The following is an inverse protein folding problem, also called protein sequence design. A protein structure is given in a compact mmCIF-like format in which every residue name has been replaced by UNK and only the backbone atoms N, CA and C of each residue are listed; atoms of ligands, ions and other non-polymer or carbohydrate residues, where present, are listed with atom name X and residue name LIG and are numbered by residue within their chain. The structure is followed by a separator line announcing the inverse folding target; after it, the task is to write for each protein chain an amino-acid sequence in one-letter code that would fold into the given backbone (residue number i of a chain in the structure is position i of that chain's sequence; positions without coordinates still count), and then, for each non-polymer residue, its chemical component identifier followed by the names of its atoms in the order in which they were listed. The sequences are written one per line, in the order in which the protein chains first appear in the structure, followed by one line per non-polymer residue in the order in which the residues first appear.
data_IF_919625453373
#
_entry.id   IF_919625453373
#
_cell.length_a   1.000
_cell.length_b   1.000
_cell.length_c   1.000
_cell.angle_alpha   90.00
_cell.angle_beta   90.00
_cell.angle_gamma   90.00
#
_symmetry.space_group_name_H-M   'P 1'
#
loop_
_entity.id
_entity.type
_entity.pdbx_description
1 polymer ?
#
# COMPACT_ATOMS: atom_id res chain seq x y z
N UNK A 1 45.78 -46.10 -3.80
CA UNK A 1 46.17 -45.03 -5.13
C UNK A 1 45.84 -43.82 -3.99
N UNK A 2 46.99 -43.00 -4.48
CA UNK A 2 47.14 -41.80 -3.55
C UNK A 2 45.82 -40.64 -4.69
N UNK A 3 45.35 -39.87 -3.97
CA UNK A 3 44.52 -38.92 -4.44
C UNK A 3 45.44 -37.84 -4.90
N UNK A 4 44.97 -37.49 -6.43
CA UNK A 4 46.34 -36.09 -6.75
C UNK A 4 46.27 -34.91 -5.65
N UNK A 5 47.12 -34.38 -4.85
CA UNK A 5 46.56 -33.28 -4.17
C UNK A 5 46.35 -31.81 -4.75
N UNK A 6 46.96 -31.88 -6.22
CA UNK A 6 45.99 -30.81 -6.98
C UNK A 6 45.10 -30.44 -7.81
N UNK A 7 43.82 -32.22 -6.87
CA UNK A 7 42.38 -32.06 -7.40
C UNK A 7 41.42 -30.87 -6.97
N UNK A 8 42.32 -29.93 -5.52
CA UNK A 8 41.26 -28.84 -5.27
C UNK A 8 42.17 -27.41 -5.46
N UNK A 9 42.58 -27.27 -6.27
CA UNK A 9 43.69 -26.37 -6.70
C UNK A 9 42.75 -25.56 -8.11
N UNK A 10 41.90 -25.78 -8.48
CA UNK A 10 40.89 -25.26 -9.74
C UNK A 10 39.47 -25.18 -9.33
N UNK A 11 38.75 -26.39 -8.32
CA UNK A 11 37.95 -26.35 -7.67
C UNK A 11 37.98 -24.95 -6.48
N UNK A 12 37.58 -23.67 -6.88
CA UNK A 12 37.15 -22.46 -6.19
C UNK A 12 36.67 -22.59 -5.54
N UNK A 13 36.95 -23.08 -4.13
CA UNK A 13 36.29 -22.67 -2.12
C UNK A 13 35.84 -21.54 -2.66
N UNK A 14 34.75 -21.64 -3.68
CA UNK A 14 33.85 -20.66 -3.26
C UNK A 14 32.96 -20.65 -4.34
N UNK A 15 32.30 -21.61 -4.88
CA UNK A 15 31.13 -21.58 -6.31
C UNK A 15 29.82 -21.37 -5.22
N UNK A 16 29.78 -20.46 -4.28
CA UNK A 16 28.60 -19.25 -3.86
C UNK A 16 29.03 -18.28 -4.97
N UNK A 17 28.13 -18.02 -6.00
CA UNK A 17 28.12 -16.74 -6.59
C UNK A 17 28.55 -15.70 -5.00
N UNK A 18 29.76 -14.73 -5.79
CA UNK A 18 29.91 -13.73 -4.98
C UNK A 18 28.78 -12.80 -4.74
N UNK A 19 28.40 -12.44 -3.61
CA UNK A 19 27.30 -11.74 -3.23
C UNK A 19 27.81 -10.31 -3.55
N UNK A 20 27.55 -9.24 -4.30
CA UNK A 20 27.35 -8.08 -4.76
C UNK A 20 27.49 -6.96 -3.12
N UNK A 21 28.00 -6.35 -2.70
CA UNK A 21 27.89 -5.42 -1.92
C UNK A 21 25.94 -5.04 -1.15
N UNK A 22 25.95 -4.89 -2.32
CA UNK A 22 24.12 -4.50 -2.41
C UNK A 22 23.64 -5.67 -2.01
N UNK A 23 23.77 -6.99 -2.17
CA UNK A 23 22.68 -8.44 -2.12
C UNK A 23 23.35 -8.51 -0.39
N UNK A 24 24.85 -8.04 -0.13
CA UNK A 24 24.82 -8.50 1.36
C UNK A 24 24.16 -7.39 2.19
N UNK A 25 24.49 -6.04 1.41
CA UNK A 25 23.70 -5.08 2.35
C UNK A 25 21.88 -5.49 2.52
N UNK A 26 21.50 -6.24 1.47
CA UNK A 26 20.01 -5.99 1.21
C UNK A 26 19.76 -7.45 2.88
N UNK A 27 20.54 -8.47 2.55
CA UNK A 27 20.71 -9.91 3.71
C UNK A 27 21.04 -9.17 4.82
N UNK A 28 21.38 -8.71 5.09
CA UNK A 28 21.79 -8.13 6.87
C UNK A 28 20.81 -6.70 7.03
N UNK A 29 20.00 -6.57 6.22
CA UNK A 29 19.37 -5.08 6.51
C UNK A 29 18.08 -5.77 6.71
N UNK A 30 16.91 -7.03 6.36
CA UNK A 30 16.08 -7.75 5.77
C UNK A 30 16.06 -8.74 6.49
N UNK A 31 17.08 -9.73 6.40
CA UNK A 31 17.43 -11.57 6.69
C UNK A 31 17.20 -11.53 8.09
N UNK A 32 18.00 -10.31 9.30
CA UNK A 32 17.84 -10.23 11.04
C UNK A 32 16.48 -9.92 10.94
N UNK A 33 15.55 -9.47 10.27
CA UNK A 33 14.26 -9.14 11.06
C UNK A 33 14.30 -9.89 11.88
N UNK A 34 13.69 -11.25 11.54
CA UNK A 34 12.74 -12.43 12.69
C UNK A 34 13.69 -12.45 13.73
N UNK A 35 14.72 -11.81 13.84
CA UNK A 35 15.84 -12.34 15.09
C UNK A 35 15.62 -11.14 15.92
N UNK A 36 15.25 -10.00 15.01
CA UNK A 36 15.01 -8.44 15.87
C UNK A 36 13.89 -8.35 15.67
N UNK A 37 13.02 -8.84 15.28
CA UNK A 37 11.58 -9.24 15.88
C UNK A 37 11.10 -9.59 17.48
N UNK A 38 12.03 -10.91 16.99
CA UNK A 38 12.25 -11.94 18.70
C UNK A 38 12.65 -11.11 20.05
N UNK A 39 13.66 -10.06 19.52
CA UNK A 39 14.69 -9.54 20.79
C UNK A 39 13.58 -8.03 20.98
N UNK A 40 13.15 -7.24 20.22
CA UNK A 40 12.05 -6.70 20.89
C UNK A 40 10.79 -6.75 21.49
N UNK A 41 10.58 -8.47 20.91
CA UNK A 41 9.33 -8.76 21.98
C UNK A 41 9.83 -8.63 23.54
N UNK A 42 10.93 -9.47 23.73
CA UNK A 42 11.63 -9.31 24.91
C UNK A 42 11.84 -7.93 25.66
N UNK A 43 11.97 -6.98 24.68
CA UNK A 43 12.42 -5.80 25.29
C UNK A 43 10.90 -5.38 25.68
N UNK A 44 9.59 -5.21 24.86
CA UNK A 44 8.45 -4.36 24.58
C UNK A 44 7.23 -4.94 25.04
N UNK A 45 7.36 -6.47 24.34
CA UNK A 45 5.72 -7.28 24.62
C UNK A 45 5.02 -7.00 25.63
N UNK A 46 6.00 -7.61 26.85
CA UNK A 46 5.17 -7.06 28.31
C UNK A 46 4.78 -5.94 28.59
N UNK A 47 5.18 -5.12 28.34
CA UNK A 47 4.22 -3.59 28.59
C UNK A 47 3.47 -3.48 27.83
N UNK A 48 3.28 -3.57 26.51
CA UNK A 48 2.37 -3.08 25.45
C UNK A 48 1.34 -3.93 26.26
N UNK A 49 1.53 -4.94 26.61
CA UNK A 49 0.18 -5.89 26.94
C UNK A 49 -0.60 -5.18 27.95
N UNK A 50 0.20 -5.20 28.96
CA UNK A 50 0.29 -4.23 30.42
C UNK A 50 -0.25 -2.94 30.08
N UNK A 51 -0.63 -2.28 29.05
CA UNK A 51 -1.04 -1.12 28.84
C UNK A 51 -2.53 -1.46 28.01
N UNK A 52 -2.43 -2.60 26.92
CA UNK A 52 -3.57 -2.84 26.50
C UNK A 52 -4.85 -3.64 28.14
N UNK A 53 -4.25 -4.14 28.82
CA UNK A 53 -5.20 -4.72 29.81
C UNK A 53 -5.44 -3.90 30.36
N UNK A 54 -5.00 -2.82 31.08
CA UNK A 54 -5.70 -1.62 31.55
C UNK A 54 -6.39 -0.90 31.04
N UNK A 55 -6.62 -0.65 29.80
CA UNK A 55 -7.39 -0.35 29.29
C UNK A 55 -8.92 -0.99 29.65
N UNK A 56 -9.13 -1.75 29.82
CA UNK A 56 -10.12 -2.37 30.53
C UNK A 56 -10.99 -2.83 29.02
N UNK A 57 -10.83 -3.48 28.08
CA UNK A 57 -10.98 -3.49 26.51
C UNK A 57 -12.42 -5.13 26.93
N UNK A 58 -13.74 -4.95 25.98
CA UNK A 58 -14.60 -6.03 26.67
C UNK A 58 -14.36 -7.11 26.21
N UNK A 59 -13.37 -7.41 25.33
CA UNK A 59 -12.93 -8.48 24.78
C UNK A 59 -11.73 -8.97 24.21
N UNK A 60 -11.01 -9.88 23.34
CA UNK A 60 -9.58 -10.00 23.35
C UNK A 60 -9.64 -9.17 21.73
N UNK A 61 -10.79 -9.07 20.90
CA UNK A 61 -10.89 -8.98 19.48
C UNK A 61 -11.09 -7.34 19.77
N UNK A 62 -11.63 -6.54 20.49
CA UNK A 62 -11.01 -5.10 21.06
C UNK A 62 -9.78 -4.93 21.42
N UNK A 63 -9.19 -5.76 21.89
CA UNK A 63 -7.58 -5.62 22.22
C UNK A 63 -7.26 -5.71 21.26
N UNK A 64 -6.68 -6.98 20.12
CA UNK A 64 -6.16 -6.86 19.36
C UNK A 64 -6.51 -6.22 17.96
N UNK A 65 -7.80 -5.37 18.26
CA UNK A 65 -7.76 -3.78 17.38
C UNK A 65 -7.24 -2.83 17.75
N UNK A 66 -7.00 -2.80 18.89
CA UNK A 66 -6.08 -1.58 19.80
C UNK A 66 -4.50 -1.74 19.42
N UNK A 67 -3.94 -2.80 19.50
CA UNK A 67 -2.77 -3.37 19.22
C UNK A 67 -2.40 -3.45 17.66
N UNK A 68 -3.30 -3.58 16.77
CA UNK A 68 -3.36 -3.07 15.42
C UNK A 68 -3.08 -1.65 15.45
N UNK A 69 -4.43 -0.46 15.78
CA UNK A 69 -4.09 1.08 15.97
C UNK A 69 -2.72 1.07 16.11
N UNK A 70 -2.29 0.80 16.94
CA UNK A 70 -1.18 1.35 17.57
C UNK A 70 0.14 1.04 16.42
N UNK A 71 -0.01 -0.22 16.43
CA UNK A 71 0.74 -0.65 15.11
C UNK A 71 0.88 0.25 13.76
N UNK A 72 -0.49 0.35 13.54
CA UNK A 72 -0.57 0.62 11.96
C UNK A 72 -0.47 2.31 12.10
N UNK A 73 -0.38 3.15 13.50
CA UNK A 73 -0.08 4.55 13.26
C UNK A 73 1.24 4.41 13.57
N UNK A 74 2.37 3.70 14.47
CA UNK A 74 3.31 3.87 14.58
C UNK A 74 4.19 3.80 13.06
N UNK A 75 3.32 2.79 12.27
CA UNK A 75 4.13 2.71 10.49
C UNK A 75 3.97 4.20 9.77
N UNK A 76 2.87 4.30 10.33
CA UNK A 76 2.29 5.66 9.40
C UNK A 76 3.17 6.58 10.00
N UNK A 77 3.75 7.07 11.19
CA UNK A 77 4.39 7.68 11.68
C UNK A 77 5.79 7.43 11.18
N UNK A 78 6.67 6.20 10.82
CA UNK A 78 7.81 6.03 10.32
C UNK A 78 7.73 6.46 8.98
N UNK A 79 6.39 5.82 8.25
CA UNK A 79 6.36 6.26 6.93
C UNK A 79 6.34 8.13 6.67
N UNK A 80 5.74 8.74 7.46
CA UNK A 80 5.88 9.98 7.27
C UNK A 80 7.23 10.87 7.35
N UNK A 81 8.21 10.29 8.63
CA UNK A 81 9.37 10.37 9.15
C UNK A 81 10.36 10.20 8.07
N UNK A 82 10.35 9.23 7.34
CA UNK A 82 11.01 8.52 6.15
C UNK A 82 10.93 10.01 4.71
N UNK A 83 9.94 10.88 4.65
CA UNK A 83 9.49 11.43 3.39
C UNK A 83 10.19 13.07 4.17
N UNK A 84 10.87 13.91 3.26
CA UNK A 84 10.89 14.88 3.47
C UNK A 84 9.80 16.13 3.18
N UNK A 85 10.06 17.26 4.56
CA UNK A 85 8.63 17.66 4.50
C UNK A 85 7.72 18.59 3.88
N UNK A 86 8.54 19.23 2.65
CA UNK A 86 7.98 19.75 1.02
C UNK A 86 7.13 18.29 0.87
N UNK A 87 7.28 17.25 0.38
CA UNK A 87 6.41 16.22 0.17
C UNK A 87 5.59 15.48 0.51
N UNK A 88 5.71 14.91 2.37
CA UNK A 88 5.10 14.55 2.79
C UNK A 88 3.36 15.29 3.10
N UNK A 89 3.38 15.89 2.51
CA UNK A 89 1.71 15.99 2.70
C UNK A 89 0.77 15.89 1.29
N UNK A 90 1.94 15.82 0.20
CA UNK A 90 1.22 15.61 -1.28
C UNK A 90 0.74 13.87 -1.17
N UNK A 91 2.14 13.20 -0.67
CA UNK A 91 2.06 11.41 -0.38
C UNK A 91 0.76 11.06 0.28
N UNK A 92 0.92 11.96 1.64
CA UNK A 92 0.18 11.57 2.59
C UNK A 92 -1.68 11.86 2.30
N UNK A 93 -1.46 12.75 1.10
CA UNK A 93 -3.04 13.08 0.71
C UNK A 93 -3.29 12.37 -0.40
N UNK A 94 -2.22 11.64 -1.11
CA UNK A 94 -2.32 10.58 -2.26
C UNK A 94 -2.63 9.22 -1.41
N UNK A 95 -2.13 8.90 -0.90
CA UNK A 95 -2.46 7.56 0.55
C UNK A 95 -3.64 7.74 1.12
N UNK A 96 -4.08 9.22 1.17
CA UNK A 96 -5.72 9.17 1.85
C UNK A 96 -6.75 8.94 0.43
N UNK A 97 -6.87 9.56 -0.49
CA UNK A 97 -7.48 9.58 -1.60
C UNK A 97 -7.63 8.10 -2.17
N UNK A 98 -5.84 7.20 -2.10
CA UNK A 98 -6.20 5.87 -2.41
C UNK A 98 -7.18 5.00 -1.32
N UNK A 99 -6.78 5.07 0.16
CA UNK A 99 -7.60 4.68 0.96
C UNK A 99 -9.02 4.49 0.45
N UNK A 100 -9.24 6.10 0.53
CA UNK A 100 -10.80 6.13 0.07
C UNK A 100 -11.16 5.40 -0.86
N UNK A 101 -10.59 5.52 -2.30
CA UNK A 101 -11.06 4.29 -3.32
C UNK A 101 -11.32 2.69 -2.92
N UNK A 102 -9.93 2.46 -2.14
CA UNK A 102 -10.03 1.40 -1.32
C UNK A 102 -11.30 0.87 -0.88
N UNK A 103 -11.81 1.62 0.21
CA UNK A 103 -12.57 1.51 1.18
C UNK A 103 -14.25 2.00 0.86
N UNK A 104 -14.00 2.61 -0.38
CA UNK A 104 -15.63 2.90 -1.66
C UNK A 104 -15.62 1.82 -2.02
N UNK A 105 -14.68 1.03 -2.93
CA UNK A 105 -14.87 -0.52 -3.61
C UNK A 105 -15.20 -1.64 -2.70
N UNK A 106 -14.43 -1.38 -1.68
CA UNK A 106 -14.96 -2.46 -0.33
C UNK A 106 -16.28 -2.35 0.15
N UNK A 107 -16.79 -1.42 0.08
CA UNK A 107 -18.42 -0.37 0.53
C UNK A 107 -19.48 -0.92 -0.27
N UNK A 108 -19.24 -0.71 -1.46
CA UNK A 108 -20.22 -1.05 -2.68
C UNK A 108 -19.58 -2.20 -3.51
N UNK A 109 -18.96 -3.07 -3.03
CA UNK A 109 -18.53 -4.40 -3.90
C UNK A 109 -17.74 -3.79 -4.81
N UNK A 110 -17.65 -3.26 -5.60
CA UNK A 110 -16.96 -2.58 -7.01
C UNK A 110 -15.69 -2.27 -7.37
N UNK A 111 -14.86 -2.52 -8.28
CA UNK A 111 -14.11 -2.11 -8.82
C UNK A 111 -13.82 -0.66 -9.85
N UNK A 112 -13.67 0.67 -9.25
CA UNK A 112 -14.04 1.76 -9.44
C UNK A 112 -13.03 1.76 -10.98
N UNK A 113 -11.38 1.89 -10.27
CA UNK A 113 -10.65 1.61 -11.80
C UNK A 113 -11.15 0.60 -13.04
N UNK A 114 -11.63 -0.66 -12.99
CA UNK A 114 -12.18 -0.88 -13.75
C UNK A 114 -13.07 -0.87 -14.35
N UNK A 115 -13.90 -0.34 -13.52
CA UNK A 115 -14.79 0.37 -13.99
C UNK A 115 -15.05 1.58 -15.27
N UNK A 116 -13.96 2.65 -14.93
CA UNK A 116 -13.95 3.59 -15.83
C UNK A 116 -12.93 3.13 -16.53
N UNK A 117 -12.43 2.16 -16.79
CA UNK A 117 -11.58 1.27 -18.01
C UNK A 117 -12.72 1.17 -18.57
N UNK A 118 -13.41 0.15 -18.73
CA UNK A 118 -14.82 -0.11 -19.55
C UNK A 118 -15.21 0.86 -20.08
N UNK A 119 -15.41 2.02 -19.31
CA UNK A 119 -16.51 3.14 -19.91
C UNK A 119 -15.56 3.84 -20.65
N UNK A 120 -14.31 3.75 -20.65
CA UNK A 120 -13.03 4.30 -21.85
C UNK A 120 -13.26 3.90 -22.94
N UNK A 121 -12.92 2.26 -22.77
CA UNK A 121 -13.08 1.11 -23.67
C UNK A 121 -14.09 1.19 -25.05
N UNK A 122 -15.17 1.70 -24.34
CA UNK A 122 -16.86 1.68 -24.94
C UNK A 122 -16.39 3.06 -25.85
N UNK A 123 -16.17 3.56 -26.11
CA UNK A 123 -15.44 4.93 -26.88
C UNK A 123 -15.23 4.81 -28.26
N UNK A 124 -16.16 4.73 -28.98
CA UNK A 124 -15.95 4.20 -30.57
C UNK A 124 -15.20 5.35 -30.98
N UNK A 125 -13.99 4.91 -31.86
CA UNK A 125 -13.22 6.11 -32.59
C UNK A 125 -13.44 6.12 -33.74
N UNK A 126 -14.35 5.45 -34.51
CA UNK A 126 -15.03 5.41 -35.73
C UNK A 126 -16.18 6.98 -35.75
N UNK A 127 -16.62 7.40 -34.59
CA UNK A 127 -17.08 8.56 -34.18
C UNK A 127 -16.30 9.72 -34.31
N UNK A 128 -15.20 9.76 -34.24
CA UNK A 128 -14.12 11.58 -34.26
C UNK A 128 -13.67 11.36 -36.02
N UNK A 129 -13.10 12.63 -36.43
CA UNK A 129 -12.71 13.12 -37.50
C UNK A 129 -11.27 12.43 -37.16
N UNK A 130 -10.58 12.59 -36.20
CA UNK A 130 -9.38 12.01 -36.54
C UNK A 130 -8.83 11.82 -35.28
N UNK A 131 -7.79 11.16 -34.93
CA UNK A 131 -7.18 10.48 -34.00
C UNK A 131 -6.94 11.39 -32.51
N UNK A 132 -6.83 13.11 -33.09
CA UNK A 132 -6.55 13.95 -31.91
C UNK A 132 -7.83 14.06 -31.78
N UNK A 133 -9.03 14.18 -32.20
CA UNK A 133 -10.42 14.40 -31.34
C UNK A 133 -10.50 13.14 -30.68
N UNK A 134 -10.39 12.30 -31.19
CA UNK A 134 -10.69 10.91 -30.24
C UNK A 134 -9.99 11.13 -29.07
N UNK A 135 -8.53 11.12 -29.22
CA UNK A 135 -7.55 11.24 -27.81
C UNK A 135 -7.92 12.50 -26.96
N UNK A 136 -8.69 13.67 -27.72
CA UNK A 136 -9.14 14.36 -26.41
C UNK A 136 -10.56 13.71 -25.46
N UNK A 137 -11.38 13.35 -26.69
CA UNK A 137 -12.73 12.96 -25.89
C UNK A 137 -12.25 11.74 -25.13
N UNK A 138 -11.55 11.01 -24.97
CA UNK A 138 -11.21 9.74 -24.46
C UNK A 138 -10.70 10.63 -22.72
N UNK A 139 -9.68 11.66 -23.16
CA UNK A 139 -9.59 12.17 -21.64
C UNK A 139 -10.47 12.86 -21.52
N UNK A 140 -11.30 13.32 -21.55
CA UNK A 140 -11.69 14.65 -21.19
C UNK A 140 -13.32 13.69 -20.36
N UNK A 141 -13.38 11.96 -21.06
CA UNK A 141 -14.27 10.91 -20.50
C UNK A 141 -13.61 10.58 -18.85
N UNK A 142 -12.60 10.61 -19.41
CA UNK A 142 -11.33 10.16 -18.26
C UNK A 142 -11.92 10.88 -17.10
N UNK A 143 -11.50 12.43 -16.99
CA UNK A 143 -11.90 13.16 -16.00
C UNK A 143 -13.31 13.33 -15.77
N UNK A 144 -14.00 13.32 -16.36
CA UNK A 144 -15.48 13.54 -16.64
C UNK A 144 -16.23 12.36 -15.48
N UNK A 145 -15.64 11.13 -15.81
CA UNK A 145 -16.20 9.75 -14.90
C UNK A 145 -16.27 9.50 -13.64
N UNK A 146 -15.54 10.66 -12.87
CA UNK A 146 -15.14 10.70 -11.49
C UNK A 146 -16.03 12.01 -10.49
N UNK A 147 -16.77 12.54 -11.64
CA UNK A 147 -18.05 13.57 -11.05
C UNK A 147 -19.32 13.12 -12.03
N UNK A 148 -19.51 12.54 -12.81
CA UNK A 148 -20.88 11.74 -13.18
C UNK A 148 -21.48 10.68 -11.97
N UNK A 149 -22.80 10.32 -12.03
CA UNK A 149 -23.70 10.35 -10.94
C UNK A 149 -22.99 8.12 -11.51
N UNK A 150 -23.31 7.40 -11.18
CA UNK A 150 -22.67 6.01 -11.20
C UNK A 150 -23.95 4.96 -10.77
N UNK A 151 -24.60 4.38 -11.64
CA UNK A 151 -25.92 3.17 -10.94
C UNK A 151 -25.06 2.17 -9.99
N UNK A 152 -23.76 1.92 -10.15
CA UNK A 152 -23.04 1.06 -8.97
C UNK A 152 -22.77 1.32 -7.93
N UNK A 153 -23.40 2.98 -7.14
CA UNK A 153 -22.81 3.99 -6.23
C UNK A 153 -23.71 4.22 -5.71
N UNK A 154 -25.28 4.12 -6.39
CA UNK A 154 -26.69 4.26 -5.89
C UNK A 154 -26.85 5.83 -6.06
N UNK A 155 -26.52 6.28 -7.49
CA UNK A 155 -26.37 7.20 -8.75
C UNK A 155 -25.25 8.64 -7.89
N UNK A 156 -24.35 8.22 -6.75
CA UNK A 156 -23.52 9.00 -6.34
C UNK A 156 -22.48 9.60 -7.24
N UNK A 157 -21.83 10.18 -7.44
CA UNK A 157 -20.23 10.11 -8.53
C UNK A 157 -18.97 9.60 -7.40
N UNK A 158 -18.09 9.11 -8.06
CA UNK A 158 -16.86 8.55 -7.36
C UNK A 158 -16.39 9.01 -6.28
N UNK A 159 -16.38 10.63 -6.81
CA UNK A 159 -15.50 11.83 -5.71
C UNK A 159 -16.33 11.69 -4.56
N UNK A 160 -17.79 11.67 -4.75
CA UNK A 160 -18.51 11.92 -3.87
C UNK A 160 -18.55 10.70 -2.88
N UNK A 161 -18.81 9.86 -3.30
CA UNK A 161 -18.88 8.62 -2.63
C UNK A 161 -17.51 7.98 -1.85
N UNK A 162 -16.26 8.83 -2.47
CA UNK A 162 -14.85 8.34 -1.89
C UNK A 162 -15.10 9.54 -0.55
N UNK A 163 -14.83 11.02 -1.07
CA UNK A 163 -15.36 11.72 0.16
C UNK A 163 -16.32 11.36 1.23
N UNK A 164 -17.34 10.83 1.28
CA UNK A 164 -18.27 10.48 1.90
C UNK A 164 -18.00 9.27 3.34
N UNK A 165 -16.74 8.73 1.87
CA UNK A 165 -16.27 7.61 2.78
C UNK A 165 -15.32 7.98 4.03
N UNK A 166 -14.63 8.33 3.26
CA UNK A 166 -13.26 9.21 4.03
C UNK A 166 -13.75 9.79 5.49
N UNK A 167 -14.69 10.48 5.08
CA UNK A 167 -15.30 11.79 6.60
C UNK A 167 -15.92 10.69 7.26
N UNK A 168 -16.27 9.38 7.54
CA UNK A 168 -16.50 8.93 8.40
C UNK A 168 -15.21 8.47 9.57
N UNK A 169 -14.61 8.40 8.93
CA UNK A 169 -12.42 8.45 9.40
C UNK A 169 -12.52 9.75 9.79
N UNK A 170 -13.09 10.66 9.21
CA UNK A 170 -12.21 12.66 10.13
C UNK A 170 -11.17 12.64 9.16
N UNK A 171 -11.13 12.18 8.20
CA UNK A 171 -10.23 12.37 7.02
C UNK A 171 -11.06 13.06 5.90
N UNK A 172 -10.28 14.46 5.41
CA UNK A 172 -11.06 15.12 4.81
C UNK A 172 -9.75 15.27 3.44
N UNK A 173 -10.06 14.92 2.30
CA UNK A 173 -9.15 15.05 1.39
C UNK A 173 -8.90 16.62 1.04
N UNK A 174 -7.43 17.07 0.92
CA UNK A 174 -7.15 18.21 0.61
C UNK A 174 -7.94 19.18 -0.82
#
# INVERSE_FOLDING_TARGET
MELDPNARLFSGEDDSPEQTDEQKALAYVFGLNPNRVSALKELWYENLMKRVDEMKLPNAAAKMEVVFKLTAGALLDMFGDALPPEISPDVMSDFDVFMGVALTNKKFNVNLFGEQQKALESIDPDKFKDTEEYARAVSDAEDAWWDIPQPLLGQRNPNDAIKETLRTYGIEPL
#
